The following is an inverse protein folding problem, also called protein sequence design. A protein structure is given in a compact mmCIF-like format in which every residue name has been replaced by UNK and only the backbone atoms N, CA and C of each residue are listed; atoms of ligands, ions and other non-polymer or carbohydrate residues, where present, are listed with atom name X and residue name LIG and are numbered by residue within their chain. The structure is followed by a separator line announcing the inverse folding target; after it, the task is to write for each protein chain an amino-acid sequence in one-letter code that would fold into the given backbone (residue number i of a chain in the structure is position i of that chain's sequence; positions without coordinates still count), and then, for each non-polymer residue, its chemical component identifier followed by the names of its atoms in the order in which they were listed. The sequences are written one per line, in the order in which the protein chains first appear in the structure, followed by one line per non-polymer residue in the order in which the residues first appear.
data_IF_006355903266
#
_entry.id   IF_006355903266
#
_cell.length_a   1.000
_cell.length_b   1.000
_cell.length_c   1.000
_cell.angle_alpha   90.00
_cell.angle_beta   90.00
_cell.angle_gamma   90.00
#
_symmetry.space_group_name_H-M   'P 1'
#
loop_
_entity.id
_entity.type
_entity.pdbx_description
1 polymer ?
#
# COMPACT_ATOMS: atom_id res chain seq x y z
N UNK A 1 0.52 3.20 18.02
CA UNK A 1 1.89 2.28 17.96
C UNK A 1 3.24 2.55 18.26
N UNK A 2 3.99 1.09 18.40
CA UNK A 2 5.16 1.46 18.70
C UNK A 2 5.98 0.64 17.79
N UNK A 3 5.63 1.52 16.25
CA UNK A 3 6.66 0.95 15.25
C UNK A 3 6.01 1.59 14.11
N UNK A 4 6.92 1.67 13.33
CA UNK A 4 7.24 2.12 11.84
C UNK A 4 6.79 1.02 10.39
N UNK A 5 6.03 1.36 9.32
CA UNK A 5 6.53 0.62 8.40
C UNK A 5 7.24 1.66 7.14
N UNK A 6 8.29 0.79 6.77
CA UNK A 6 9.29 1.33 5.58
C UNK A 6 9.28 0.41 4.62
N UNK A 7 9.17 1.12 3.44
CA UNK A 7 9.14 0.85 1.92
C UNK A 7 11.04 0.82 1.69
N UNK A 8 11.38 -0.73 0.81
CA UNK A 8 12.74 -0.80 0.42
C UNK A 8 12.65 -0.84 -1.03
N UNK A 9 12.50 0.10 -1.98
CA UNK A 9 11.90 0.58 -2.99
C UNK A 9 12.75 -0.38 -3.99
N UNK A 10 13.52 -0.78 -4.28
CA UNK A 10 14.73 -1.16 -4.96
C UNK A 10 14.31 -2.87 -5.06
N UNK A 11 14.21 -3.21 -3.71
CA UNK A 11 14.55 -4.52 -3.21
C UNK A 11 12.82 -4.92 -3.55
N UNK A 12 11.76 -3.75 -3.10
CA UNK A 12 10.64 -4.53 -3.36
C UNK A 12 10.05 -4.94 -1.73
N UNK A 13 10.42 -4.52 -0.79
CA UNK A 13 10.09 -5.19 0.61
C UNK A 13 9.60 -4.23 1.40
N UNK A 14 9.22 -4.98 2.71
CA UNK A 14 9.14 -4.09 3.76
C UNK A 14 9.25 -4.35 4.94
N UNK A 15 10.06 -3.36 5.38
CA UNK A 15 10.76 -3.51 6.99
C UNK A 15 10.03 -2.63 8.37
N UNK A 16 9.61 -3.92 9.05
CA UNK A 16 9.17 -2.96 10.05
C UNK A 16 10.51 -2.40 11.00
N UNK A 17 9.84 -1.21 12.03
CA UNK A 17 11.46 -0.48 12.71
C UNK A 17 9.98 -0.68 14.01
N UNK A 18 10.94 -0.94 15.31
CA UNK A 18 10.55 -0.63 16.25
C UNK A 18 10.89 0.83 16.61
N UNK A 19 10.28 1.68 17.24
CA UNK A 19 10.38 2.63 17.38
C UNK A 19 10.63 3.58 19.42
N UNK A 20 11.75 3.52 19.42
CA UNK A 20 11.43 3.57 20.84
C UNK A 20 11.13 5.51 21.73
N UNK A 21 10.32 5.56 22.18
CA UNK A 21 9.40 6.92 22.00
C UNK A 21 10.08 7.98 22.57
N UNK A 22 11.01 7.23 24.44
CA UNK A 22 11.67 8.32 25.01
C UNK A 22 12.89 8.64 23.98
N UNK A 23 13.94 8.05 22.94
CA UNK A 23 14.76 8.48 22.67
C UNK A 23 14.89 9.08 21.17
N UNK A 24 13.45 8.41 20.40
CA UNK A 24 13.21 8.57 19.01
C UNK A 24 13.91 7.91 18.59
N UNK A 25 14.85 6.67 18.76
CA UNK A 25 15.04 5.97 18.03
C UNK A 25 14.72 4.74 17.38
N UNK A 26 15.25 4.09 16.36
CA UNK A 26 14.90 3.08 15.58
C UNK A 26 15.29 1.77 15.45
N UNK A 27 14.64 0.62 16.08
CA UNK A 27 15.71 -0.83 15.88
C UNK A 27 14.46 -1.41 14.40
N UNK A 28 15.54 -1.84 14.09
CA UNK A 28 15.19 -2.95 13.24
C UNK A 28 14.75 -4.30 13.13
N UNK A 29 13.33 -4.45 12.58
CA UNK A 29 12.88 -5.51 13.23
C UNK A 29 12.68 -6.73 11.82
N UNK A 30 11.72 -7.44 11.44
CA UNK A 30 11.59 -8.06 10.56
C UNK A 30 11.33 -7.32 8.70
N UNK A 31 11.67 -8.33 7.67
CA UNK A 31 11.67 -7.62 6.36
C UNK A 31 10.77 -8.36 5.86
N UNK A 32 9.97 -7.99 5.14
CA UNK A 32 8.89 -9.01 4.03
C UNK A 32 8.85 -8.63 2.86
N UNK A 33 8.61 -9.55 1.72
CA UNK A 33 8.14 -8.98 0.42
C UNK A 33 7.49 -8.51 0.06
N UNK A 34 6.97 -7.65 -0.62
CA UNK A 34 5.39 -6.87 -1.09
C UNK A 34 5.39 -7.83 -2.64
N UNK A 35 5.76 -8.68 -3.09
CA UNK A 35 5.68 -9.72 -4.28
C UNK A 35 5.36 -10.59 -3.92
N UNK A 36 4.85 -11.66 -5.06
CA UNK A 36 4.92 -13.02 -4.88
C UNK A 36 5.91 -13.66 -5.08
N UNK A 37 6.32 -14.67 -4.38
CA UNK A 37 6.98 -15.70 -4.03
C UNK A 37 7.39 -16.29 -5.79
N UNK A 38 6.73 -16.54 -6.84
CA UNK A 38 6.58 -16.53 -7.87
C UNK A 38 7.24 -15.48 -9.12
N UNK A 39 7.23 -14.39 -8.49
CA UNK A 39 7.52 -13.93 -9.41
C UNK A 39 8.69 -12.97 -9.37
N UNK A 40 9.82 -13.45 -10.79
CA UNK A 40 11.79 -13.18 -10.74
C UNK A 40 11.29 -12.29 -11.56
N UNK A 41 10.56 -11.37 -12.13
CA UNK A 41 10.72 -9.83 -12.90
C UNK A 41 11.07 -8.65 -11.88
N UNK A 42 11.32 -7.53 -12.37
CA UNK A 42 11.95 -6.72 -11.99
C UNK A 42 10.69 -5.63 -11.30
N UNK A 43 10.84 -5.20 -10.23
CA UNK A 43 9.86 -4.14 -9.53
C UNK A 43 10.08 -3.45 -8.64
N UNK A 44 9.49 -2.42 -8.24
CA UNK A 44 9.82 -1.19 -7.82
C UNK A 44 8.47 -0.78 -6.49
N UNK A 45 9.00 -1.37 -5.27
CA UNK A 45 7.63 -0.90 -3.90
C UNK A 45 7.95 0.69 -3.90
N UNK A 46 6.60 1.36 -4.01
CA UNK A 46 6.53 2.84 -4.21
C UNK A 46 5.78 3.23 -3.30
N UNK A 47 4.13 3.62 -3.18
CA UNK A 47 2.99 3.59 -2.31
C UNK A 47 2.68 3.10 -1.16
N UNK A 48 2.36 3.55 0.10
CA UNK A 48 2.28 2.82 1.05
C UNK A 48 1.18 3.35 2.08
N UNK A 49 0.22 2.56 2.15
CA UNK A 49 -1.16 3.31 3.32
C UNK A 49 -1.67 2.08 4.19
N UNK A 50 -1.38 2.68 5.67
CA UNK A 50 -2.14 1.76 7.07
C UNK A 50 -3.48 2.27 6.99
N UNK A 51 -4.79 1.12 6.82
CA UNK A 51 -5.71 1.67 7.41
C UNK A 51 -5.99 2.03 8.73
N UNK A 52 -7.03 2.93 9.03
CA UNK A 52 -7.02 3.26 10.03
C UNK A 52 -6.98 2.63 11.83
N UNK A 53 -7.43 1.90 11.82
CA UNK A 53 -7.78 0.99 12.81
C UNK A 53 -6.25 0.25 13.07
N UNK A 54 -5.59 0.41 11.51
CA UNK A 54 -3.84 -0.11 12.12
C UNK A 54 -3.41 -1.96 11.35
N UNK A 55 -4.77 -2.12 11.20
CA UNK A 55 -4.87 -3.66 10.22
C UNK A 55 -5.00 -4.10 9.08
N UNK A 56 -4.78 -3.80 8.39
CA UNK A 56 -4.40 -3.18 6.73
C UNK A 56 -3.54 -2.82 6.09
N UNK A 57 -2.97 -3.28 5.32
CA UNK A 57 -1.48 -2.38 4.87
C UNK A 57 -1.25 -2.85 3.47
N UNK A 58 -1.43 -1.79 2.81
CA UNK A 58 -1.67 -1.73 1.18
C UNK A 58 0.00 -1.01 0.75
N UNK A 59 0.82 -1.96 -0.04
CA UNK A 59 2.15 -1.68 -1.17
C UNK A 59 1.53 -1.32 -2.45
N UNK A 60 2.11 -0.53 -2.89
CA UNK A 60 1.39 0.06 -4.70
C UNK A 60 3.60 -0.86 -5.03
N UNK A 61 3.18 -1.79 -6.19
CA UNK A 61 4.71 -2.27 -6.61
C UNK A 61 4.70 -1.85 -7.80
N UNK A 62 5.34 -1.17 -8.40
CA UNK A 62 5.65 -0.20 -9.72
C UNK A 62 6.29 -1.68 -10.30
N UNK A 63 5.79 -1.63 -12.08
CA UNK A 63 6.47 -2.96 -12.71
C UNK A 63 5.97 -4.11 -12.88
N UNK A 64 5.61 -4.50 -11.48
CA UNK A 64 4.59 -5.44 -11.32
C UNK A 64 3.23 -4.87 -11.69
N UNK A 65 2.96 -3.92 -11.26
CA UNK A 65 1.15 -2.96 -11.04
C UNK A 65 0.14 -4.21 -10.64
N UNK A 66 0.81 -3.93 -9.12
CA UNK A 66 0.16 -4.62 -8.13
C UNK A 66 -0.21 -3.97 -6.92
N UNK A 67 -1.19 -4.29 -6.15
CA UNK A 67 -1.36 -3.71 -4.59
C UNK A 67 -0.86 -4.81 -3.91
N UNK A 68 -0.13 -5.28 -3.44
CA UNK A 68 0.41 -6.33 -2.14
C UNK A 68 -0.92 -5.58 -0.89
N UNK A 69 -1.04 -6.65 -0.49
CA UNK A 69 -2.30 -6.38 0.81
C UNK A 69 -2.06 -7.66 2.24
N UNK A 70 -1.57 -6.87 3.37
CA UNK A 70 -1.18 -7.87 4.28
C UNK A 70 -2.40 -7.28 5.23
N UNK A 71 -2.18 -8.28 6.32
CA UNK A 71 -2.92 -8.31 7.51
C UNK A 71 -2.13 -7.84 8.45
N UNK A 72 -1.90 -7.10 9.30
CA UNK A 72 -1.49 -7.22 10.60
C UNK A 72 -1.45 -7.26 11.33
N UNK A 73 -0.70 -8.56 12.47
CA UNK A 73 -1.38 -9.34 13.37
C UNK A 73 -1.12 -8.51 14.76
N UNK A 74 -1.73 -9.05 15.57
CA UNK A 74 -1.17 -8.68 16.99
C UNK A 74 -0.16 -8.67 17.72
N UNK A 75 1.20 -9.71 17.48
CA UNK A 75 2.47 -9.06 17.15
C UNK A 75 3.03 -8.33 16.32
N UNK A 76 2.56 -7.70 15.53
CA UNK A 76 3.28 -6.86 14.25
C UNK A 76 3.56 -7.29 13.40
N UNK A 77 3.59 -8.34 13.51
CA UNK A 77 3.94 -9.70 12.28
C UNK A 77 2.96 -8.97 10.38
N UNK A 78 3.23 -9.53 9.77
CA UNK A 78 2.50 -9.58 8.13
C UNK A 78 2.05 -10.16 7.95
N UNK A 79 0.65 -10.92 7.81
CA UNK A 79 0.15 -11.86 6.36
C UNK A 79 -0.24 -11.63 5.62
N UNK A 80 0.46 -12.07 4.12
CA UNK A 80 -0.02 -11.40 3.00
C UNK A 80 -1.46 -12.04 2.44
N UNK A 81 -2.45 -11.13 2.19
CA UNK A 81 -3.22 -11.58 2.16
C UNK A 81 -3.59 -11.98 0.50
N UNK A 82 -3.50 -11.03 -0.42
CA UNK A 82 -3.68 -11.14 -1.95
C UNK A 82 -2.81 -10.03 -2.53
N UNK A 83 -2.78 -10.52 -3.62
CA UNK A 83 -1.75 -9.12 -4.78
C UNK A 83 -2.76 -9.18 -5.77
N UNK A 84 -3.16 -7.73 -6.13
CA UNK A 84 -4.02 -7.21 -6.77
C UNK A 84 -3.98 -6.34 -7.86
N UNK A 85 -3.73 -6.40 -8.82
CA UNK A 85 -3.78 -5.80 -9.97
C UNK A 85 -4.29 -4.10 -10.13
N UNK A 86 -3.72 -3.44 -10.05
CA UNK A 86 -3.57 -2.17 -10.01
C UNK A 86 -4.96 -1.34 -11.08
N UNK A 87 -5.01 -2.47 -12.32
CA UNK A 87 -5.60 -1.97 -13.50
C UNK A 87 -5.29 -0.49 -14.46
N UNK A 88 -4.09 -0.58 -13.94
CA UNK A 88 -3.20 0.51 -14.73
C UNK A 88 -1.42 0.20 -14.55
N UNK A 89 -0.79 1.33 -15.25
CA UNK A 89 0.30 1.47 -14.97
C UNK A 89 1.60 2.15 -14.04
N UNK A 90 2.65 1.72 -13.55
CA UNK A 90 2.95 2.48 -12.56
C UNK A 90 2.65 3.32 -11.66
N UNK A 91 2.02 2.08 -10.50
CA UNK A 91 1.22 2.76 -9.55
C UNK A 91 2.15 3.57 -8.72
N UNK A 92 2.16 5.31 -8.66
CA UNK A 92 3.44 5.59 -7.89
C UNK A 92 2.59 5.72 -6.78
N UNK A 93 1.64 6.00 -5.81
CA UNK A 93 0.89 5.84 -4.49
C UNK A 93 -0.17 5.37 -4.11
N UNK A 94 -1.01 5.09 -3.01
CA UNK A 94 -2.30 4.86 -2.64
C UNK A 94 -2.64 5.70 -1.69
N UNK A 95 -3.99 6.09 -2.00
CA UNK A 95 -4.23 6.85 -0.62
C UNK A 95 -6.15 6.14 -0.23
N UNK A 96 -6.25 6.06 1.13
CA UNK A 96 -7.92 5.88 1.78
C UNK A 96 -8.38 6.80 1.85
N UNK A 97 -10.14 6.88 1.59
CA UNK A 97 -10.83 7.75 2.19
C UNK A 97 -10.66 7.70 3.24
N UNK A 98 -11.16 8.89 4.37
CA UNK A 98 -11.02 8.89 5.49
C UNK A 98 -11.55 8.32 6.40
N UNK A 99 -12.91 7.03 5.53
CA UNK A 99 -13.96 6.22 6.36
C UNK A 99 -13.04 5.05 6.18
N UNK A 100 -11.71 5.04 5.27
CA UNK A 100 -11.20 3.39 4.99
C UNK A 100 -12.22 2.34 3.93
N UNK A 101 -13.11 3.24 3.64
CA UNK A 101 -14.20 2.37 2.50
C UNK A 101 -13.35 2.53 1.17
N UNK A 102 -12.51 3.55 0.61
CA UNK A 102 -12.51 3.55 -0.85
C UNK A 102 -10.36 3.57 -0.62
N UNK A 103 -10.10 2.48 -1.71
CA UNK A 103 -8.32 3.10 -1.87
C UNK A 103 -8.17 3.41 -3.25
N UNK A 104 -7.78 4.56 -3.40
CA UNK A 104 -7.34 5.47 -4.42
C UNK A 104 -5.66 5.05 -4.93
N UNK A 105 -5.55 4.70 -6.34
CA UNK A 105 -3.95 3.90 -6.83
C UNK A 105 -4.19 5.18 -8.28
N UNK A 106 -2.48 5.84 -7.81
CA UNK A 106 -2.03 6.73 -8.69
C UNK A 106 -1.41 6.27 -9.57
N UNK A 107 -2.07 5.67 -11.08
CA UNK A 107 -1.15 5.18 -12.09
C UNK A 107 -0.55 6.24 -12.80
N UNK A 108 0.94 6.38 -12.45
CA UNK A 108 2.03 7.50 -13.44
C UNK A 108 1.67 7.20 -14.96
N UNK A 109 1.83 6.10 -15.12
CA UNK A 109 2.24 6.09 -17.05
C UNK A 109 1.16 5.72 -17.54
N UNK A 110 -0.09 5.38 -17.07
CA UNK A 110 -1.54 5.03 -17.55
C UNK A 110 -2.60 6.23 -17.68
N UNK A 111 -1.49 7.10 -17.05
CA UNK A 111 -2.74 8.66 -16.72
C UNK A 111 -4.43 8.66 -16.50
N UNK A 112 -3.87 7.77 -15.30
CA UNK A 112 -5.28 7.59 -14.63
C UNK A 112 -5.11 7.11 -13.01
N UNK A 113 -6.35 7.63 -11.98
CA UNK A 113 -6.50 7.03 -11.57
C UNK A 113 -7.52 6.18 -11.19
N UNK A 114 -7.25 4.54 -10.57
CA UNK A 114 -8.19 3.45 -10.32
C UNK A 114 -8.87 3.36 -8.82
N UNK A 115 -9.76 3.32 -8.51
CA UNK A 115 -10.44 2.91 -7.32
C UNK A 115 -10.67 1.56 -6.70
N UNK A 116 -10.57 1.23 -5.31
CA UNK A 116 -11.50 -0.19 -4.96
C UNK A 116 -11.64 0.01 -4.06
N UNK A 117 -12.89 -0.71 -3.65
CA UNK A 117 -13.46 -0.89 -2.57
C UNK A 117 -12.85 -1.74 -1.78
N UNK A 118 -13.03 -1.38 -0.35
CA UNK A 118 -12.47 -2.04 1.08
C UNK A 118 -13.41 -2.68 1.48
N UNK A 119 -13.36 -4.08 1.62
CA UNK A 119 -14.10 -4.53 2.19
C UNK A 119 -13.67 -4.89 3.77
N UNK A 120 -14.95 -4.42 4.89
CA UNK A 120 -14.77 -4.26 5.95
C UNK A 120 -14.44 -4.71 7.34
N UNK A 121 -15.03 -5.64 6.65
CA UNK A 121 -14.75 -7.42 7.48
C UNK A 121 -12.83 -7.62 7.79
N UNK A 122 -12.30 -7.57 6.08
CA UNK A 122 -10.92 -8.32 6.04
C UNK A 122 -9.99 -7.32 5.00
N UNK A 123 -10.31 -6.31 4.84
CA UNK A 123 -9.81 -5.27 3.96
C UNK A 123 -9.58 -5.66 2.59
N UNK A 124 -10.39 -7.09 2.32
CA UNK A 124 -9.68 -7.01 0.49
C UNK A 124 -10.30 -6.15 -0.10
N UNK A 125 -9.97 -6.09 -1.08
CA UNK A 125 -10.37 -5.02 -2.32
C UNK A 125 -10.95 -5.52 -3.32
N UNK A 126 -11.89 -4.90 -4.10
CA UNK A 126 -12.85 -4.83 -5.17
C UNK A 126 -12.46 -3.78 -5.94
N UNK A 127 -12.67 -3.98 -7.45
CA UNK A 127 -12.09 -3.21 -8.42
C UNK A 127 -13.38 -2.59 -8.79
N UNK A 128 -13.68 -1.23 -8.50
CA UNK A 128 -14.66 -0.34 -9.17
C UNK A 128 -14.09 0.16 -10.46
N UNK A 129 -15.10 -0.04 -11.55
CA UNK A 129 -15.13 -0.25 -12.71
C UNK A 129 -14.85 1.19 -13.31
N UNK A 130 -14.15 1.72 -12.85
CA UNK A 130 -14.34 3.73 -13.21
C UNK A 130 -12.78 3.94 -13.10
N UNK A 131 -12.58 4.60 -14.11
CA UNK A 131 -11.08 5.22 -14.65
C UNK A 131 -11.81 7.06 -14.48
N UNK A 132 -10.52 7.64 -13.44
CA UNK A 132 -10.44 8.61 -13.59
C UNK A 132 -9.18 9.36 -14.03
N UNK A 133 -9.26 9.94 -15.20
CA UNK A 133 -8.48 10.36 -16.09
C UNK A 133 -7.45 11.57 -15.12
N UNK A 134 -6.33 11.27 -15.15
CA UNK A 134 -5.04 12.75 -14.73
C UNK A 134 -3.92 12.29 -15.19
N UNK A 135 -3.41 12.96 -15.89
CA UNK A 135 -2.20 13.02 -16.40
C UNK A 135 -0.85 12.77 -15.31
N UNK A 136 0.40 12.26 -15.59
CA UNK A 136 0.90 11.51 -14.96
C UNK A 136 0.48 11.51 -13.15
N UNK A 137 -0.81 11.10 -12.41
CA UNK A 137 -0.98 11.43 -11.06
C UNK A 137 0.89 10.35 -10.12
N UNK A 138 1.23 11.32 -8.86
CA UNK A 138 2.18 11.31 -8.47
C UNK A 138 1.74 10.85 -7.10
N UNK A 139 0.79 11.78 -6.42
CA UNK A 139 0.20 12.05 -4.86
C UNK A 139 -1.03 12.26 -4.97
N UNK A 140 -2.38 11.91 -4.14
CA UNK A 140 -3.30 12.48 -3.99
C UNK A 140 -3.23 12.73 -2.10
N UNK A 141 -3.83 13.58 -1.94
CA UNK A 141 -4.53 14.04 -0.42
C UNK A 141 -5.86 14.09 -0.23
N UNK A 142 -6.89 13.36 0.56
CA UNK A 142 -8.26 13.63 0.23
C UNK A 142 -8.59 14.73 1.81
N UNK A 143 -9.26 15.72 1.78
CA UNK A 143 -9.22 16.50 2.29
C UNK A 143 -10.96 16.77 2.75
N UNK A 144 -11.28 16.66 4.34
CA UNK A 144 -12.27 17.12 4.60
C UNK A 144 -12.96 18.38 4.04
N UNK A 145 -14.14 18.14 3.22
CA UNK A 145 -14.59 19.60 2.95
C UNK A 145 -15.10 20.15 4.10
N UNK A 146 -15.00 21.36 4.33
CA UNK A 146 -15.68 22.41 5.39
C UNK A 146 -16.71 22.47 5.39
#
# INVERSE_FOLDING_TARGET
GDGLWLINEEASTLTFYHLDKQTGLLREGKTVSTLPKEYKGTSFAAGLVLSRDGKQLYVANRLHNSIAHFTVLADGSLSQQEDIWTRGDCPRTLTLDSQGQWLYVMNQRSDNITRFRVAPKDGRLTFSPDYTPVGAPSQMVISAQP
#
